data_IF_075248952415
#
_entry.id   IF_075248952415
#
_cell.length_a   1.000
_cell.length_b   1.000
_cell.length_c   1.000
_cell.angle_alpha   90.00
_cell.angle_beta   90.00
_cell.angle_gamma   90.00
#
_symmetry.space_group_name_H-M   'P 1'
#
loop_
_entity.id
_entity.type
_entity.pdbx_description
1 polymer ?
#
# COMPACT_ATOMS: atom_id res chain seq x y z
N UNK A 1 -14.22 1.93 12.94
CA UNK A 1 -15.34 1.81 14.19
C UNK A 1 -15.31 3.63 14.57
N UNK A 2 -15.95 4.56 15.00
CA UNK A 2 -15.94 6.04 15.59
C UNK A 2 -14.89 6.03 16.60
N UNK A 3 -14.58 5.17 17.60
CA UNK A 3 -12.95 4.91 18.20
C UNK A 3 -12.56 4.60 18.23
N UNK A 4 -12.00 4.34 16.63
CA UNK A 4 -10.26 4.61 16.52
C UNK A 4 -9.69 6.04 16.05
N UNK A 5 -11.04 6.60 15.97
CA UNK A 5 -10.32 8.22 15.63
C UNK A 5 -9.68 8.80 16.87
N UNK A 6 -8.66 9.50 16.88
CA UNK A 6 -8.00 10.51 18.36
C UNK A 6 -8.91 11.54 18.46
N UNK A 7 -9.45 11.94 17.39
CA UNK A 7 -10.57 13.17 17.38
C UNK A 7 -11.52 12.78 18.40
N UNK A 8 -12.21 11.76 18.02
CA UNK A 8 -13.63 11.42 18.19
C UNK A 8 -13.61 11.02 19.84
N UNK A 9 -12.60 10.33 20.05
CA UNK A 9 -12.50 10.06 21.79
C UNK A 9 -12.06 11.54 22.89
N UNK A 10 -11.17 12.51 22.11
CA UNK A 10 -11.16 13.66 22.52
C UNK A 10 -12.02 14.24 23.03
N UNK A 11 -13.14 14.50 21.96
CA UNK A 11 -14.34 14.88 22.06
C UNK A 11 -15.15 14.44 22.77
N UNK A 12 -15.15 12.95 23.02
CA UNK A 12 -16.01 11.77 24.21
C UNK A 12 -15.31 12.21 25.20
N UNK A 13 -14.08 12.89 25.90
CA UNK A 13 -13.45 13.07 27.05
C UNK A 13 -14.04 14.67 27.52
N UNK A 14 -13.96 15.21 26.17
CA UNK A 14 -14.56 16.43 26.52
C UNK A 14 -16.31 16.87 26.60
N UNK A 15 -16.94 16.10 26.00
CA UNK A 15 -18.73 15.68 26.72
C UNK A 15 -18.57 15.88 27.79
N UNK A 16 -17.93 14.22 28.57
CA UNK A 16 -17.62 13.81 29.83
C UNK A 16 -17.38 15.06 30.85
N UNK A 17 -16.81 15.78 30.51
CA UNK A 17 -15.98 16.63 31.48
C UNK A 17 -17.01 17.78 31.69
N UNK A 18 -17.81 18.45 30.48
CA UNK A 18 -18.84 19.19 30.35
C UNK A 18 -19.65 18.44 31.33
N UNK A 19 -20.65 17.44 31.03
CA UNK A 19 -21.55 16.74 31.65
C UNK A 19 -21.20 16.62 33.14
N UNK A 20 -19.89 16.41 33.96
CA UNK A 20 -19.54 16.48 35.10
C UNK A 20 -19.47 17.92 35.65
N UNK A 21 -19.37 18.58 34.63
CA UNK A 21 -19.13 19.99 35.46
C UNK A 21 -20.81 20.42 36.16
N UNK A 22 -21.66 20.39 34.54
CA UNK A 22 -22.93 20.82 34.72
C UNK A 22 -23.78 20.26 35.39
N UNK A 23 -23.66 18.77 35.70
CA UNK A 23 -24.32 18.29 36.92
C UNK A 23 -24.59 18.47 38.16
N UNK A 24 -23.89 19.73 38.65
CA UNK A 24 -24.35 20.34 39.92
C UNK A 24 -25.56 20.92 41.02
N UNK A 25 -26.76 20.64 39.55
CA UNK A 25 -27.61 21.65 40.24
C UNK A 25 -29.33 20.82 39.70
N UNK A 26 -29.10 19.59 39.82
CA UNK A 26 -30.59 19.12 39.60
C UNK A 26 -31.02 17.49 40.73
N UNK A 27 -31.54 17.94 42.13
CA UNK A 27 -31.76 16.44 42.50
C UNK A 27 -32.87 15.82 41.78
N UNK A 28 -31.97 14.78 41.30
CA UNK A 28 -33.06 13.42 41.69
C UNK A 28 -32.69 11.76 42.27
N UNK A 29 -32.97 11.78 43.48
CA UNK A 29 -32.89 10.87 43.99
C UNK A 29 -32.05 9.39 43.27
N UNK A 30 -30.91 9.41 43.63
CA UNK A 30 -30.19 8.06 43.25
C UNK A 30 -28.47 7.70 44.64
N UNK A 31 -29.10 6.95 45.26
CA UNK A 31 -28.10 6.32 46.05
C UNK A 31 -26.38 6.39 45.50
N UNK A 32 -25.80 7.57 46.20
CA UNK A 32 -23.89 7.81 46.28
C UNK A 32 -23.58 8.17 44.39
N UNK A 33 -23.91 9.49 44.28
CA UNK A 33 -23.59 9.93 43.51
C UNK A 33 -21.93 10.37 43.00
N UNK A 34 -21.28 9.43 43.89
CA UNK A 34 -19.85 9.75 43.50
C UNK A 34 -18.93 8.59 42.71
N UNK A 35 -19.94 7.17 42.74
CA UNK A 35 -19.07 6.06 42.43
C UNK A 35 -19.46 6.46 40.61
N UNK A 36 -20.25 6.80 39.85
CA UNK A 36 -20.57 6.96 38.70
C UNK A 36 -20.06 8.04 37.84
N UNK A 37 -19.39 9.37 38.79
CA UNK A 37 -18.16 10.60 38.38
C UNK A 37 -16.71 9.46 38.21
N UNK A 38 -16.30 8.67 39.52
CA UNK A 38 -15.16 8.22 39.34
C UNK A 38 -15.12 6.83 38.58
N UNK A 39 -15.80 6.40 37.74
CA UNK A 39 -16.36 5.50 36.94
C UNK A 39 -15.73 6.46 35.06
N UNK A 40 -16.82 7.97 35.12
CA UNK A 40 -16.35 8.75 34.05
C UNK A 40 -15.16 9.14 33.82
N UNK A 41 -14.17 9.42 35.06
CA UNK A 41 -13.12 10.25 35.19
C UNK A 41 -11.92 8.69 34.44
N UNK A 42 -12.11 7.54 35.14
CA UNK A 42 -11.24 6.88 34.68
C UNK A 42 -11.46 6.24 33.56
N UNK A 43 -12.71 6.06 32.59
CA UNK A 43 -12.55 5.90 31.23
C UNK A 43 -12.04 7.41 30.53
N UNK A 44 -12.27 8.27 30.74
CA UNK A 44 -11.48 9.68 30.32
C UNK A 44 -9.83 9.32 30.25
N UNK A 45 -9.24 9.24 31.62
CA UNK A 45 -8.13 8.82 31.61
C UNK A 45 -7.46 7.55 31.04
N UNK A 46 -8.74 6.90 30.63
CA UNK A 46 -8.24 5.44 29.63
C UNK A 46 -8.11 6.03 27.97
N UNK A 47 -8.86 6.65 28.00
CA UNK A 47 -9.18 7.26 26.39
C UNK A 47 -8.18 8.44 25.94
N UNK A 48 -7.71 8.98 26.95
CA UNK A 48 -6.90 9.53 26.70
C UNK A 48 -5.45 9.26 26.87
N UNK A 49 -5.28 8.32 27.58
CA UNK A 49 -4.06 7.59 27.92
C UNK A 49 -3.92 6.91 26.36
N UNK A 50 -4.57 6.11 25.86
CA UNK A 50 -4.52 5.41 24.82
C UNK A 50 -4.41 6.36 23.24
N UNK A 51 -4.95 7.46 23.41
CA UNK A 51 -4.64 8.47 22.48
C UNK A 51 -3.12 9.03 22.62
N UNK A 52 -2.72 9.51 23.82
CA UNK A 52 -1.41 9.93 23.70
C UNK A 52 -0.76 8.71 23.18
N UNK A 53 -0.76 7.55 23.64
CA UNK A 53 -0.46 6.52 22.87
C UNK A 53 -0.04 6.20 21.34
N UNK A 54 -1.07 6.06 21.23
CA UNK A 54 -1.77 5.83 19.45
C UNK A 54 -0.52 7.21 18.75
N UNK A 55 -1.00 8.54 19.15
CA UNK A 55 0.01 10.09 18.64
C UNK A 55 1.24 10.14 18.59
N UNK A 56 1.66 9.14 19.82
CA UNK A 56 3.53 8.93 19.84
C UNK A 56 3.92 8.30 18.99
N UNK A 57 3.62 6.99 18.62
CA UNK A 57 4.14 6.04 17.62
C UNK A 57 3.57 6.55 16.57
N UNK A 58 2.26 6.96 16.04
CA UNK A 58 1.97 7.95 14.50
C UNK A 58 2.99 8.69 14.26
N UNK A 59 3.41 9.32 15.64
CA UNK A 59 4.51 10.80 15.12
C UNK A 59 5.57 10.46 14.84
N UNK A 60 6.15 8.99 15.45
CA UNK A 60 7.66 8.21 15.15
C UNK A 60 7.71 7.97 13.93
N UNK A 61 6.44 6.93 13.68
CA UNK A 61 6.41 6.32 12.31
C UNK A 61 6.62 7.68 10.77
N UNK A 62 5.67 8.57 11.10
CA UNK A 62 5.34 9.98 10.12
C UNK A 62 6.77 10.29 9.83
N UNK A 63 7.53 10.48 11.12
CA UNK A 63 9.44 11.10 11.17
C UNK A 63 9.79 9.94 10.49
N UNK A 64 9.94 8.85 10.64
CA UNK A 64 10.91 7.98 9.44
C UNK A 64 10.63 7.62 8.54
N UNK A 65 8.86 7.55 8.01
CA UNK A 65 8.74 7.56 6.86
C UNK A 65 9.03 8.69 5.72
N UNK A 66 9.16 9.81 6.81
CA UNK A 66 9.80 11.04 5.55
C UNK A 66 10.80 10.75 5.47
N UNK A 67 11.75 10.53 6.31
CA UNK A 67 13.27 10.28 6.09
C UNK A 67 13.39 9.59 5.13
N UNK A 68 12.61 8.34 5.31
CA UNK A 68 12.25 6.90 4.11
C UNK A 68 12.28 7.76 2.61
N UNK A 69 11.26 8.65 2.69
CA UNK A 69 10.67 9.00 1.14
C UNK A 69 12.46 9.86 0.97
N UNK A 70 12.99 10.45 1.45
CA UNK A 70 14.44 11.01 1.70
C UNK A 70 15.45 10.31 1.12
N UNK A 71 15.08 8.91 0.80
CA UNK A 71 16.03 7.94 0.46
C UNK A 71 16.89 7.01 1.38
N UNK A 72 16.30 7.70 2.72
CA UNK A 72 16.97 6.61 3.97
C UNK A 72 16.49 5.67 3.89
N UNK A 73 15.86 4.77 2.79
CA UNK A 73 14.91 3.44 3.74
C UNK A 73 15.47 2.87 4.00
N UNK A 74 16.84 1.79 3.34
CA UNK A 74 17.45 0.79 4.15
C UNK A 74 17.84 1.26 6.02
N UNK A 75 18.03 2.98 6.11
CA UNK A 75 18.74 2.84 7.44
C UNK A 75 17.38 3.07 8.35
N UNK A 76 16.27 3.33 7.73
CA UNK A 76 14.64 3.04 8.43
C UNK A 76 14.45 1.98 8.85
N UNK A 77 14.79 0.55 7.75
CA UNK A 77 13.88 -0.73 8.43
C UNK A 77 13.86 -1.00 9.71
N UNK A 78 15.32 -0.58 10.61
CA UNK A 78 15.40 -1.04 12.13
C UNK A 78 14.25 -0.53 13.04
N UNK A 79 13.46 0.84 12.38
CA UNK A 79 12.85 1.77 13.12
C UNK A 79 11.67 0.82 12.77
N UNK A 80 11.01 1.19 11.68
CA UNK A 80 9.89 0.43 11.22
C UNK A 80 10.21 -1.16 11.65
N UNK A 81 10.98 -1.98 11.77
CA UNK A 81 11.02 -3.31 12.60
C UNK A 81 10.15 -3.04 13.77
N UNK A 82 10.76 -1.87 14.97
CA UNK A 82 10.36 -1.88 16.22
C UNK A 82 9.46 -1.18 16.10
N UNK A 83 8.71 -0.28 15.52
CA UNK A 83 7.17 0.40 15.48
C UNK A 83 5.86 -0.74 15.14
N UNK A 84 6.58 -2.34 14.47
CA UNK A 84 5.51 -2.63 14.02
C UNK A 84 5.21 -3.62 14.80
N UNK A 85 5.73 -4.00 16.59
CA UNK A 85 4.93 -4.54 17.95
C UNK A 85 3.88 -3.65 18.03
N UNK A 86 4.02 -2.22 18.19
CA UNK A 86 3.15 -1.32 18.42
C UNK A 86 1.97 -0.95 17.21
N UNK A 87 2.29 -0.99 15.94
CA UNK A 87 1.31 -0.51 15.30
C UNK A 87 0.81 -1.38 14.19
N UNK A 88 1.12 -3.30 14.45
CA UNK A 88 0.70 -3.82 13.76
C UNK A 88 -0.99 -3.95 13.31
N UNK A 89 -0.95 -3.15 13.73
CA UNK A 89 -2.61 -3.29 13.55
C UNK A 89 -3.66 -1.78 12.70
N UNK A 90 -2.54 -1.17 12.63
CA UNK A 90 -2.34 -0.30 11.33
C UNK A 90 -2.44 -0.59 10.49
N UNK A 91 -3.35 -0.65 9.33
CA UNK A 91 -3.17 -1.18 8.10
C UNK A 91 -2.28 -0.05 7.34
N UNK A 92 -2.53 1.36 7.45
CA UNK A 92 -1.72 2.27 6.32
C UNK A 92 0.01 1.95 6.61
N UNK A 93 0.12 1.85 8.18
CA UNK A 93 1.38 1.59 8.38
C UNK A 93 2.17 -0.03 7.70
N UNK A 94 1.22 -0.64 7.93
CA UNK A 94 1.67 -2.15 7.50
C UNK A 94 1.94 -2.36 5.91
N UNK A 95 0.97 -1.17 5.37
CA UNK A 95 1.51 -0.84 4.03
C UNK A 95 3.11 -0.12 3.42
N UNK A 96 2.64 1.06 4.29
CA UNK A 96 3.67 1.67 4.11
C UNK A 96 5.13 0.64 4.63
N UNK A 97 4.78 -0.37 5.56
CA UNK A 97 6.51 -0.61 6.50
C UNK A 97 6.37 -1.78 4.73
N UNK A 98 5.84 -2.43 4.53
CA UNK A 98 5.29 -3.75 3.27
C UNK A 98 6.44 -2.55 1.99
N UNK A 99 5.56 -2.02 1.60
CA UNK A 99 6.89 -1.33 0.54
C UNK A 99 8.12 -0.75 0.67
N UNK A 100 8.26 -0.48 2.19
CA UNK A 100 9.73 0.53 2.37
C UNK A 100 10.74 -1.64 2.04
N UNK A 101 10.27 -2.67 2.41
CA UNK A 101 10.69 -3.24 2.51
C UNK A 101 10.94 -3.96 1.05
N UNK A 102 9.94 -3.86 0.34
CA UNK A 102 9.84 -4.23 -1.25
C UNK A 102 11.33 -3.38 -1.96
N UNK A 103 11.10 -1.87 -1.42
CA UNK A 103 12.16 -0.78 -2.26
C UNK A 103 13.46 -1.60 -1.68
N UNK A 104 13.92 -2.03 -0.57
CA UNK A 104 15.17 -2.64 -0.17
C UNK A 104 15.19 -3.60 -0.50
N UNK A 105 14.25 -4.40 -1.50
CA UNK A 105 14.88 -5.37 -2.01
C UNK A 105 13.92 -6.81 -0.85
N UNK A 106 14.14 -6.78 0.03
CA UNK A 106 13.58 -7.93 1.26
C UNK A 106 12.19 -8.00 0.57
N UNK A 107 12.05 -9.02 -0.31
CA UNK A 107 9.87 -9.48 -1.06
C UNK A 107 10.09 -9.96 -0.39
N UNK A 108 10.62 -11.16 0.43
CA UNK A 108 9.96 -12.16 1.33
C UNK A 108 9.22 -11.76 2.80
N UNK A 109 9.98 -10.14 3.43
CA UNK A 109 9.62 -10.10 4.22
C UNK A 109 8.11 -9.36 3.86
N UNK A 110 8.68 -8.60 2.52
CA UNK A 110 7.44 -7.41 2.28
C UNK A 110 6.05 -8.07 1.85
N UNK A 111 6.13 -9.37 1.43
CA UNK A 111 4.97 -9.85 0.89
C UNK A 111 4.20 -10.74 2.57
N UNK A 112 5.12 -11.46 3.53
CA UNK A 112 4.65 -11.11 4.92
C UNK A 112 4.00 -10.21 5.80
N UNK A 113 4.50 -8.71 5.85
CA UNK A 113 3.76 -7.66 6.27
C UNK A 113 2.99 -7.18 5.27
N UNK A 114 2.99 -7.24 4.24
CA UNK A 114 1.37 -6.91 2.98
C UNK A 114 0.50 -8.06 3.36
N UNK A 115 0.30 -9.35 3.40
CA UNK A 115 -0.60 -10.22 3.84
C UNK A 115 -0.90 -10.29 5.36
N UNK A 116 -0.10 -9.46 6.37
CA UNK A 116 -0.74 -8.81 7.34
C UNK A 116 -1.74 -7.89 7.32
N UNK A 117 -0.98 -6.78 6.52
CA UNK A 117 -2.06 -5.66 6.02
C UNK A 117 -3.66 -6.01 5.38
N UNK A 118 -3.96 -7.25 4.44
CA UNK A 118 -4.46 -7.48 4.01
C UNK A 118 -6.04 -8.23 4.14
N UNK A 119 -5.59 -8.45 5.48
CA UNK A 119 -6.67 -8.92 6.52
C UNK A 119 -7.16 -7.54 7.62
N UNK A 120 -6.60 -6.96 7.23
CA UNK A 120 -7.40 -5.42 7.88
C UNK A 120 -7.60 -4.45 6.64
N UNK A 121 -6.96 -4.55 5.49
CA UNK A 121 -7.88 -3.71 4.40
C UNK A 121 -7.16 -4.06 3.12
N UNK A 122 -8.57 -4.39 2.39
CA UNK A 122 -8.43 -5.08 0.98
C UNK A 122 -7.98 -3.24 0.08
N UNK A 123 -6.91 -3.78 -0.36
CA UNK A 123 -6.95 -2.10 -0.82
C UNK A 123 -6.22 -2.71 -2.71
N UNK A 124 -6.57 -1.95 -3.49
CA UNK A 124 -5.83 -2.34 -5.02
C UNK A 124 -4.28 -2.06 -5.06
N UNK A 125 -4.13 -1.32 -4.28
CA UNK A 125 -2.27 -0.72 -4.29
C UNK A 125 -1.40 -1.64 -3.35
N UNK A 126 -2.30 -2.51 -2.07
CA UNK A 126 -1.75 -3.46 -1.71
C UNK A 126 -1.88 -4.92 -2.45
N UNK A 127 -2.02 -5.09 -3.39
CA UNK A 127 -2.73 -6.12 -4.07
C UNK A 127 -1.12 -6.19 -5.48
N UNK A 128 -1.14 -5.16 -5.99
CA UNK A 128 -0.58 -4.58 -6.89
C UNK A 128 1.33 -4.62 -6.39
N UNK A 129 1.45 -4.37 -4.68
CA UNK A 129 2.61 -4.74 -4.07
C UNK A 129 3.17 -6.01 -3.80
N UNK A 130 1.99 -6.88 -3.44
CA UNK A 130 2.09 -8.37 -3.52
C UNK A 130 2.19 -9.24 -4.87
N UNK A 131 1.59 -8.60 -6.13
CA UNK A 131 2.14 -8.78 -7.49
C UNK A 131 3.60 -8.84 -7.51
N UNK A 132 4.39 -7.39 -7.06
CA UNK A 132 5.36 -7.24 -7.80
C UNK A 132 6.55 -8.11 -6.43
N UNK A 133 6.05 -8.32 -5.23
CA UNK A 133 6.59 -8.85 -4.46
C UNK A 133 6.81 -9.96 -5.04
N UNK A 134 5.59 -11.05 -5.11
CA UNK A 134 5.83 -12.45 -5.75
C UNK A 134 6.54 -12.17 -7.30
N UNK A 135 6.61 -11.70 -8.08
CA UNK A 135 7.42 -11.35 -9.42
C UNK A 135 8.70 -11.59 -8.88
N UNK A 136 9.40 -11.06 -8.06
CA UNK A 136 10.60 -10.41 -7.58
C UNK A 136 10.92 -11.86 -7.04
N UNK A 137 10.15 -12.74 -6.28
CA UNK A 137 10.49 -13.92 -5.90
C UNK A 137 10.20 -15.14 -6.91
N UNK A 138 9.63 -15.01 -8.06
CA UNK A 138 9.10 -15.72 -9.57
C UNK A 138 8.33 -16.73 -8.87
N UNK A 139 7.23 -16.10 -7.87
CA UNK A 139 6.06 -16.89 -8.34
C UNK A 139 5.01 -16.49 -8.90
N UNK A 140 5.48 -16.75 -10.42
CA UNK A 140 4.53 -16.31 -11.38
C UNK A 140 3.03 -16.47 -10.94
N UNK A 141 2.10 -17.88 -10.48
CA UNK A 141 0.88 -18.25 -9.95
C UNK A 141 0.14 -16.92 -9.56
N UNK A 142 1.03 -16.99 -8.31
CA UNK A 142 0.59 -15.98 -7.36
C UNK A 142 0.46 -14.57 -8.00
N UNK A 143 2.04 -13.89 -8.86
CA UNK A 143 1.77 -12.53 -9.06
C UNK A 143 0.37 -12.19 -10.12
N UNK A 144 -0.06 -13.70 -11.49
CA UNK A 144 -1.20 -13.41 -12.06
C UNK A 144 -2.20 -13.37 -11.05
N UNK A 145 -2.45 -13.90 -10.29
CA UNK A 145 -3.44 -13.94 -8.92
C UNK A 145 -3.96 -12.39 -8.60
N UNK A 146 -2.96 -12.08 -8.19
CA UNK A 146 -2.71 -10.42 -7.23
C UNK A 146 -3.22 -9.62 -8.49
N UNK A 147 -2.44 -9.73 -9.48
CA UNK A 147 -2.53 -8.78 -10.86
C UNK A 147 -4.40 -8.82 -10.92
N UNK A 148 -4.45 -9.97 -11.35
CA UNK A 148 -5.83 -10.51 -11.72
C UNK A 148 -6.61 -9.55 -11.14
N UNK A 149 -6.54 -9.92 -9.55
CA UNK A 149 -7.59 -9.45 -7.97
C UNK A 149 -7.53 -7.62 -8.60
N UNK A 150 -6.03 -7.32 -8.73
CA UNK A 150 -5.70 -6.06 -8.62
C UNK A 150 -6.66 -5.30 -10.38
N UNK A 151 -6.71 -6.49 -11.15
CA UNK A 151 -7.92 -5.57 -12.75
C UNK A 151 -8.80 -5.75 -11.72
N UNK A 152 -9.56 -6.53 -11.34
CA UNK A 152 -10.77 -6.73 -10.88
C UNK A 152 -11.73 -5.45 -10.02
N UNK A 153 -10.61 -5.28 -9.17
CA UNK A 153 -11.02 -4.32 -8.29
C UNK A 153 -11.20 -2.82 -8.73
N UNK A 154 -10.24 -2.26 -9.50
CA UNK A 154 -10.20 -1.14 -10.17
C UNK A 154 -10.14 -1.55 -11.73
N UNK A 155 -11.72 -1.23 -12.21
CA UNK A 155 -11.39 -2.06 -13.68
C UNK A 155 -10.83 -0.85 -14.56
N UNK A 156 -10.83 0.58 -14.06
CA UNK A 156 -10.14 2.11 -14.70
C UNK A 156 -8.74 1.50 -14.72
N UNK A 157 -8.02 0.89 -14.23
CA UNK A 157 -6.68 1.14 -14.31
C UNK A 157 -6.22 0.21 -15.31
N UNK A 158 -5.07 0.65 -15.84
CA UNK A 158 -4.35 0.31 -16.98
C UNK A 158 -3.17 -1.05 -16.86
N UNK A 159 -2.42 -0.75 -15.33
CA UNK A 159 -1.28 -0.95 -14.69
C UNK A 159 -0.99 -2.19 -14.55
N UNK A 160 -2.32 -3.07 -14.18
CA UNK A 160 -2.51 -4.84 -13.79
C UNK A 160 -2.93 -5.18 -15.35
N UNK A 161 -3.61 -5.10 -16.07
CA UNK A 161 -3.22 -5.59 -17.16
C UNK A 161 -2.30 -5.57 -17.80
N UNK A 162 -1.43 -4.47 -18.20
CA UNK A 162 -0.18 -4.01 -18.68
C UNK A 162 0.42 -5.03 -17.56
N UNK A 163 1.41 -5.47 -16.45
CA UNK A 163 1.58 -6.03 -15.80
C UNK A 163 1.52 -7.46 -16.11
N UNK A 164 0.24 -8.23 -16.35
CA UNK A 164 -0.49 -8.99 -16.54
C UNK A 164 0.50 -9.48 -18.03
N UNK A 165 -0.17 -8.71 -18.95
CA UNK A 165 1.13 -8.94 -20.65
C UNK A 165 2.16 -9.41 -20.45
N UNK A 166 3.44 -8.29 -19.77
CA UNK A 166 4.47 -8.81 -19.28
C UNK A 166 4.84 -9.90 -19.05
N UNK A 167 3.80 -10.43 -17.76
CA UNK A 167 4.33 -11.69 -17.11
C UNK A 167 4.17 -12.76 -17.84
N UNK A 168 3.17 -12.83 -18.81
CA UNK A 168 2.62 -13.26 -19.98
C UNK A 168 4.47 -14.43 -21.31
N UNK A 169 4.28 -13.03 -21.26
CA UNK A 169 5.89 -12.83 -22.27
C UNK A 169 6.79 -13.47 -21.27
N UNK A 170 7.63 -12.66 -20.05
CA UNK A 170 8.22 -13.83 -19.34
C UNK A 170 7.99 -14.60 -19.30
N UNK A 171 6.75 -15.79 -19.07
CA UNK A 171 6.79 -17.07 -19.18
C UNK A 171 6.28 -17.43 -20.36
N UNK A 172 6.85 -16.88 -21.41
CA UNK A 172 6.34 -17.79 -22.83
C UNK A 172 5.18 -18.04 -23.28
N UNK A 173 4.45 -17.28 -22.92
CA UNK A 173 2.16 -17.41 -22.97
C UNK A 173 2.03 -16.12 -24.23
N UNK A 174 2.33 -16.18 -25.38
CA UNK A 174 2.74 -15.39 -26.13
C UNK A 174 1.25 -15.07 -26.64
N UNK A 175 0.38 -16.09 -26.56
CA UNK A 175 -0.98 -16.17 -27.57
C UNK A 175 -2.13 -15.39 -26.09
N UNK A 176 -1.83 -15.54 -24.84
CA UNK A 176 -2.39 -14.85 -23.74
C UNK A 176 -1.83 -13.21 -23.79
N UNK A 177 -1.08 -13.14 -24.01
CA UNK A 177 -0.35 -11.85 -23.85
C UNK A 177 -0.92 -10.41 -25.09
N UNK A 178 -1.11 -11.43 -26.48
CA UNK A 178 -1.30 -10.69 -27.27
C UNK A 178 -2.61 -10.28 -26.98
N UNK A 179 -3.65 -11.15 -26.55
CA UNK A 179 -4.87 -11.18 -26.19
C UNK A 179 -5.15 -10.29 -25.20
N UNK A 180 -4.52 -9.86 -24.37
CA UNK A 180 -4.40 -9.08 -23.38
C UNK A 180 -4.04 -7.56 -23.71
N UNK A 181 -2.98 -7.73 -24.70
CA UNK A 181 -2.19 -6.43 -25.33
C UNK A 181 -3.91 -5.64 -25.88
N UNK A 182 -4.57 -6.81 -26.79
CA UNK A 182 -5.59 -6.54 -27.78
C UNK A 182 -6.65 -5.61 -27.24
N UNK A 183 -6.99 -6.18 -25.58
CA UNK A 183 -7.61 -5.82 -24.69
C UNK A 183 -7.48 -4.76 -24.04
N UNK A 184 -5.75 -3.99 -23.58
CA UNK A 184 -5.75 -3.19 -23.46
C UNK A 184 -5.97 -1.73 -24.68
N UNK A 185 -5.43 -2.28 -26.08
CA UNK A 185 -6.11 -1.20 -26.89
C UNK A 185 -7.33 -0.88 -26.75
N UNK A 186 -8.29 -1.36 -26.92
CA UNK A 186 -9.70 -1.60 -27.10
C UNK A 186 -10.22 -1.00 -25.43
N UNK A 187 -9.48 -0.92 -24.24
CA UNK A 187 -9.78 -0.15 -23.45
C UNK A 187 -10.10 0.94 -23.51
N UNK A 188 -11.09 1.73 -23.67
CA UNK A 188 -11.78 2.73 -22.33
C UNK A 188 -10.64 3.82 -21.80
N UNK A 189 -9.94 4.92 -22.75
CA UNK A 189 -9.17 5.88 -21.46
C UNK A 189 -10.02 6.95 -21.33
N UNK A 190 -10.28 6.91 -19.88
CA UNK A 190 -11.01 8.64 -18.84
C UNK A 190 -10.35 9.06 -18.63
N UNK A 191 -9.33 9.25 -18.16
CA UNK A 191 -8.04 10.22 -17.85
C UNK A 191 -6.98 10.08 -18.86
N UNK A 192 -6.45 10.46 -19.52
CA UNK A 192 -5.20 10.92 -20.55
C UNK A 192 -4.39 10.81 -19.33
N UNK A 193 -3.05 9.97 -20.05
CA UNK A 193 -1.98 9.91 -19.11
C UNK A 193 -0.94 9.86 -19.94
N UNK A 194 0.45 10.57 -19.82
CA UNK A 194 1.88 10.23 -20.43
C UNK A 194 1.76 8.51 -20.08
N UNK A 195 1.24 7.92 -19.21
CA UNK A 195 1.51 6.69 -18.90
C UNK A 195 1.00 5.36 -19.18
N UNK A 196 -0.64 6.12 -19.79
CA UNK A 196 -1.39 5.14 -20.67
C UNK A 196 -0.98 5.31 -21.97
N UNK A 197 -0.55 6.44 -22.52
CA UNK A 197 -0.08 6.23 -23.81
C UNK A 197 1.10 5.42 -24.03
N UNK A 198 1.60 5.69 -23.02
CA UNK A 198 3.12 4.66 -23.29
C UNK A 198 2.84 3.45 -23.68
N UNK A 199 1.87 2.59 -22.42
CA UNK A 199 1.42 1.46 -22.28
C UNK A 199 0.92 0.99 -23.46
N UNK A 200 -0.35 1.77 -24.36
CA UNK A 200 -0.36 1.81 -25.19
C UNK A 200 0.49 1.85 -26.95
N UNK A 201 1.48 2.69 -26.95
CA UNK A 201 2.31 2.38 -27.73
C UNK A 201 3.08 1.05 -27.39
N UNK A 202 3.39 0.60 -26.03
CA UNK A 202 3.78 -0.80 -26.00
C UNK A 202 3.17 -1.73 -26.26
N UNK A 203 1.21 -1.70 -26.33
CA UNK A 203 0.66 -3.13 -26.86
C UNK A 203 0.95 -3.18 -28.40
N UNK A 204 0.79 -1.89 -28.94
CA UNK A 204 0.70 -2.00 -30.58
C UNK A 204 1.85 -2.54 -31.13
N UNK A 205 3.06 -2.34 -30.63
CA UNK A 205 4.31 -2.64 -31.09
C UNK A 205 4.43 -4.47 -30.65
N UNK A 206 3.88 -4.82 -29.47
CA UNK A 206 3.81 -5.83 -29.23
C UNK A 206 2.95 -6.65 -30.42
N UNK A 207 1.91 -6.48 -31.05
CA UNK A 207 1.13 -6.83 -32.05
C UNK A 207 1.22 -6.38 -33.52
N UNK A 208 2.66 -5.84 -33.65
CA UNK A 208 2.79 -5.27 -34.73
C UNK A 208 4.77 -5.88 -35.19
N UNK A 209 5.27 -6.50 -34.47
CA UNK A 209 5.91 -7.57 -34.57
C UNK A 209 6.07 -9.12 -34.81
N UNK A 210 4.94 -9.85 -35.82
CA UNK A 210 4.48 -11.16 -35.87
C UNK A 210 5.96 -11.87 -36.49
N UNK A 211 7.04 -11.50 -37.18
CA UNK A 211 8.07 -12.13 -37.64
C UNK A 211 9.24 -12.04 -37.50
N UNK A 212 10.18 -11.43 -36.69
CA UNK A 212 11.36 -11.16 -35.94
C UNK A 212 12.26 -12.88 -35.27
N UNK A 213 11.67 -13.52 -34.72
CA UNK A 213 11.57 -14.68 -33.73
C UNK A 213 12.35 -15.73 -34.26
N UNK A 214 12.27 -15.27 -35.74
CA UNK A 214 13.24 -16.44 -36.85
C UNK A 214 14.70 -16.75 -37.21
N UNK A 215 15.28 -15.41 -36.38
CA UNK A 215 16.79 -15.50 -36.88
C UNK A 215 18.08 -15.79 -35.21
N UNK A 216 18.46 -17.05 -34.91
CA UNK A 216 19.70 -16.72 -34.06
C UNK A 216 20.16 -15.72 -33.99
N UNK A 217 20.49 -14.66 -32.46
CA UNK A 217 21.03 -13.88 -32.41
C UNK A 217 22.57 -13.54 -32.79
N UNK A 218 23.10 -12.74 -33.65
CA UNK A 218 24.84 -12.77 -33.73
C UNK A 218 25.32 -12.53 -32.56
N UNK A 219 26.41 -13.56 -31.95
CA UNK A 219 27.15 -12.72 -30.71
C UNK A 219 27.72 -11.39 -31.21
N UNK A 220 27.87 -10.24 -31.04
CA UNK A 220 28.32 -9.42 -30.62
C UNK A 220 28.74 -9.41 -28.72
N UNK A 221 30.23 -9.73 -28.72
CA UNK A 221 31.01 -9.91 -27.73
C UNK A 221 31.52 -8.30 -27.37
N UNK A 222 30.47 -7.96 -26.59
CA UNK A 222 30.72 -6.37 -26.19
C UNK A 222 30.25 -7.15 -24.05
N UNK A 223 31.76 -7.05 -24.02
CA UNK A 223 31.73 -6.42 -22.29
C UNK A 223 30.82 -5.53 -21.70
N UNK A 224 30.01 -5.97 -21.19
CA UNK A 224 29.15 -4.86 -20.29
C UNK A 224 28.79 -5.81 -19.03
N UNK A 225 29.03 -5.31 -17.73
CA UNK A 225 28.13 -6.00 -16.28
C UNK A 225 27.48 -5.77 -16.55
N UNK A 226 26.16 -6.84 -15.60
CA UNK A 226 24.83 -7.34 -15.27
C UNK A 226 24.76 -5.76 -15.11
N UNK A 227 24.05 -4.78 -15.14
CA UNK A 227 22.78 -4.04 -15.18
C UNK A 227 21.41 -4.21 -15.86
N UNK A 228 20.80 -5.24 -15.08
CA UNK A 228 19.88 -5.45 -15.32
C UNK A 228 18.88 -4.95 -13.90
N UNK A 229 18.78 -4.08 -14.30
CA UNK A 229 17.79 -2.77 -13.58
C UNK A 229 16.56 -2.32 -14.73
N UNK A 230 15.29 -2.64 -13.81
CA UNK A 230 14.21 -2.94 -14.25
C UNK A 230 13.28 -1.71 -15.41
N UNK A 231 13.35 -1.53 -16.29
CA UNK A 231 12.44 -0.14 -17.14
C UNK A 231 11.33 -0.04 -16.98
N UNK A 232 10.61 -0.52 -15.39
CA UNK A 232 8.98 -0.39 -14.99
C UNK A 232 9.37 1.00 -13.87
N UNK A 233 9.88 0.96 -13.78
CA UNK A 233 10.20 1.88 -12.50
C UNK A 233 10.55 3.26 -13.11
N UNK A 234 11.14 3.30 -14.40
CA UNK A 234 10.89 4.94 -15.29
C UNK A 234 9.56 5.23 -15.70
N UNK A 235 8.76 4.70 -15.85
CA UNK A 235 7.57 5.13 -16.49
C UNK A 235 6.33 5.38 -15.23
N UNK A 236 6.80 5.00 -14.19
CA UNK A 236 5.50 5.29 -13.19
C UNK A 236 5.96 6.92 -12.66
N UNK A 237 5.44 7.78 -13.04
CA UNK A 237 5.11 8.78 -12.01
C UNK A 237 4.96 8.32 -10.43
N UNK A 238 5.89 9.33 -9.82
CA UNK A 238 6.85 8.43 -8.51
C UNK A 238 5.14 7.92 -7.66
N UNK A 239 5.06 6.67 -7.55
CA UNK A 239 3.60 5.64 -6.82
C UNK A 239 4.38 5.79 -5.57
N UNK A 240 5.69 6.09 -5.31
CA UNK A 240 6.04 5.94 -3.70
C UNK A 240 5.88 7.11 -3.00
N UNK A 241 5.19 7.76 -3.24
CA UNK A 241 4.66 8.49 -1.90
C UNK A 241 3.43 7.45 -1.55
N UNK A 242 3.88 6.77 -0.54
CA UNK A 242 2.59 6.04 0.42
C UNK A 242 1.32 7.16 0.64
N UNK A 243 0.12 6.40 0.05
CA UNK A 243 -0.88 6.87 0.65
C UNK A 243 -0.91 7.17 2.45
N UNK A 244 -0.59 6.26 2.61
CA UNK A 244 0.28 6.61 4.21
C UNK A 244 0.35 7.93 4.64
N UNK A 245 1.40 8.78 3.89
CA UNK A 245 1.90 9.62 4.21
C UNK A 245 0.89 11.18 3.63
N UNK A 246 -0.39 10.65 2.87
CA UNK A 246 -1.02 11.95 2.35
C UNK A 246 -1.98 12.35 3.69
N UNK A 247 -2.02 13.72 3.54
CA UNK A 247 -3.52 13.86 4.50
C UNK A 247 -4.92 12.90 4.33
N UNK A 248 -5.02 12.41 5.31
CA UNK A 248 -6.90 12.24 5.14
C UNK A 248 -7.78 13.38 5.50
#
# INVERSE_FOLDING_TARGET
YPLNYPFIRVMAVAFLAFALATNSQQSTTLRNGYLPKGIAILFSLGLLSVTSYQGFYEREWHRIAHKSLRGQTVQMLARYRNLHTHLRYKDLFLYNYAAELNVAGDYEKSLQIARECDVLWADYDLQMLMADNCLQLEYFKETEQHLTLAAAMCPMKFMPLYQLTELYLKTEQEEEAQVLAQKILDKKVKIPSPVINSIKIKMRNLLNEPDSLNNPPQIIHHDMKPTITSSWQDCLLDPRTPRALLPT
#
